data_IF_003593275777
#
_entry.id   IF_003593275777
#
_cell.length_a   1.000
_cell.length_b   1.000
_cell.length_c   1.000
_cell.angle_alpha   90.00
_cell.angle_beta   90.00
_cell.angle_gamma   90.00
#
_symmetry.space_group_name_H-M   'P 1'
#
loop_
_entity.id
_entity.type
_entity.pdbx_description
1 polymer ?
#
# COMPACT_ATOMS: atom_id res chain seq x y z
N UNK A 1 -6.22 -1.93 27.94
CA UNK A 1 -4.95 -1.67 26.87
C UNK A 1 -5.43 -1.87 25.33
N UNK A 2 -5.16 -0.78 24.78
CA UNK A 2 -5.21 -1.19 23.27
C UNK A 2 -4.59 -2.39 22.18
N UNK A 3 -5.22 -3.33 22.31
CA UNK A 3 -4.54 -4.49 21.51
C UNK A 3 -3.55 -4.09 20.44
N UNK A 4 -2.44 -4.89 20.60
CA UNK A 4 -1.19 -4.58 19.44
C UNK A 4 -0.97 -5.49 18.65
N UNK A 5 -0.46 -5.64 17.46
CA UNK A 5 -0.50 -6.02 16.21
C UNK A 5 1.45 -5.97 16.15
N UNK A 6 2.14 -7.10 15.77
CA UNK A 6 3.70 -7.04 15.49
C UNK A 6 3.59 -6.67 13.80
N UNK A 7 4.53 -5.91 13.26
CA UNK A 7 3.97 -5.53 11.24
C UNK A 7 5.10 -6.37 11.01
N UNK A 8 4.46 -7.33 10.43
CA UNK A 8 5.30 -8.36 9.33
C UNK A 8 6.51 -7.91 8.93
N UNK A 9 6.92 -6.83 8.27
CA UNK A 9 7.50 -6.30 7.63
C UNK A 9 8.43 -5.31 8.29
N UNK A 10 8.49 -4.52 9.57
CA UNK A 10 9.41 -4.04 10.43
C UNK A 10 9.25 -4.07 12.07
N UNK A 11 8.51 -5.44 12.01
CA UNK A 11 8.98 -5.80 13.36
C UNK A 11 8.16 -4.94 14.63
N UNK A 12 7.21 -4.12 14.27
CA UNK A 12 7.14 -2.90 15.34
C UNK A 12 5.85 -3.14 15.65
N UNK A 13 5.35 -2.91 17.15
CA UNK A 13 4.18 -2.98 17.41
C UNK A 13 3.25 -2.08 17.03
N UNK A 14 2.15 -1.94 16.82
CA UNK A 14 1.37 -1.52 15.98
C UNK A 14 -0.18 -1.60 16.62
N UNK A 15 -1.36 -0.01 16.91
CA UNK A 15 -2.84 -0.55 17.11
C UNK A 15 -3.16 -1.85 16.05
N UNK A 16 -4.30 -2.29 16.76
CA UNK A 16 -4.81 -3.42 16.23
C UNK A 16 -5.89 -2.93 16.19
N UNK A 17 -5.80 -2.67 14.54
CA UNK A 17 -7.24 -2.17 13.76
C UNK A 17 -7.58 -2.98 12.85
N UNK A 18 -8.90 -2.98 12.22
CA UNK A 18 -9.10 -3.84 10.60
C UNK A 18 -8.14 -3.37 9.44
N UNK A 19 -8.23 -2.27 9.59
CA UNK A 19 -6.93 -1.91 8.30
C UNK A 19 -5.79 -2.56 8.47
N UNK A 20 -4.96 -2.49 9.47
CA UNK A 20 -3.81 -2.80 10.04
C UNK A 20 -3.73 -4.94 10.06
N UNK A 21 -4.99 -5.41 10.21
CA UNK A 21 -5.44 -6.59 10.47
C UNK A 21 -5.44 -7.37 8.63
N UNK A 22 -6.10 -6.20 7.61
CA UNK A 22 -6.03 -6.61 6.16
C UNK A 22 -5.09 -6.01 6.01
N UNK A 23 -3.85 -5.32 5.98
CA UNK A 23 -2.55 -4.90 5.51
C UNK A 23 -1.56 -5.98 6.22
N UNK A 24 -1.23 -6.61 7.45
CA UNK A 24 -0.61 -8.16 8.21
C UNK A 24 -0.51 -9.21 6.81
N UNK A 25 -2.39 -9.29 7.02
CA UNK A 25 -2.72 -10.65 5.48
C UNK A 25 -2.15 -10.39 4.22
N UNK A 26 -2.81 -9.32 3.94
CA UNK A 26 -2.13 -9.08 2.59
C UNK A 26 -0.49 -8.81 2.15
N UNK A 27 0.14 -8.69 3.32
CA UNK A 27 1.64 -8.54 3.22
C UNK A 27 2.33 -10.03 3.59
N UNK A 28 1.49 -10.97 4.49
CA UNK A 28 1.76 -12.25 4.44
C UNK A 28 1.45 -13.10 3.34
N UNK A 29 0.35 -12.73 2.43
CA UNK A 29 -0.23 -13.03 1.32
C UNK A 29 0.96 -13.33 0.35
N UNK A 30 1.60 -11.94 0.28
CA UNK A 30 2.19 -11.49 -0.70
C UNK A 30 3.81 -12.25 -0.83
N UNK A 31 4.18 -12.33 0.50
CA UNK A 31 5.42 -13.18 0.84
C UNK A 31 5.08 -15.01 0.73
N UNK A 32 4.47 -14.86 1.49
CA UNK A 32 4.62 -16.79 1.99
C UNK A 32 3.61 -17.38 1.07
N UNK A 33 2.76 -16.94 0.38
CA UNK A 33 1.91 -17.17 -0.59
C UNK A 33 2.33 -16.78 -2.00
N UNK A 34 2.46 -15.84 -2.43
CA UNK A 34 3.23 -15.38 -3.83
C UNK A 34 4.68 -15.46 -4.48
N UNK A 35 5.56 -15.29 -2.74
CA UNK A 35 6.78 -15.99 -3.18
C UNK A 35 7.79 -14.49 -3.75
N UNK A 36 6.45 -13.55 -3.07
CA UNK A 36 7.92 -11.74 -3.36
C UNK A 36 8.53 -12.06 -2.28
N UNK A 37 9.95 -11.69 -3.10
CA UNK A 37 10.82 -11.35 -1.41
C UNK A 37 10.45 -9.89 -0.64
N UNK A 38 10.96 -10.11 0.50
CA UNK A 38 10.61 -8.66 1.29
C UNK A 38 11.28 -7.47 0.45
N UNK A 39 12.56 -7.54 -0.06
CA UNK A 39 13.30 -6.77 -0.85
C UNK A 39 12.76 -6.22 -2.03
N UNK A 40 11.70 -7.00 -2.19
CA UNK A 40 10.95 -6.06 -3.66
C UNK A 40 9.82 -5.39 -3.08
N UNK A 41 9.43 -5.55 -2.21
CA UNK A 41 8.23 -4.80 -1.24
C UNK A 41 8.56 -3.60 -0.67
N UNK A 42 8.13 -2.33 -1.23
CA UNK A 42 8.00 -1.35 -0.61
C UNK A 42 7.35 -0.92 0.18
N UNK A 43 7.33 -0.48 1.68
CA UNK A 43 6.22 -0.20 2.10
C UNK A 43 6.52 1.30 2.79
N UNK A 44 6.03 2.09 3.97
CA UNK A 44 6.16 3.34 4.50
C UNK A 44 5.72 4.36 3.33
N UNK A 45 5.49 4.28 2.25
CA UNK A 45 5.35 5.03 0.82
C UNK A 45 4.06 5.73 1.26
N UNK A 46 4.55 7.41 1.11
CA UNK A 46 2.93 8.44 0.89
C UNK A 46 3.35 9.04 -0.06
N UNK A 47 2.24 9.45 -0.79
CA UNK A 47 1.59 9.92 -1.91
C UNK A 47 1.50 11.26 -1.50
N UNK A 48 2.26 12.46 -1.78
CA UNK A 48 2.09 13.42 -1.80
C UNK A 48 1.50 14.54 -2.70
N UNK A 49 0.72 15.62 -2.84
CA UNK A 49 0.32 16.73 -4.32
C UNK A 49 0.11 17.44 -3.39
N UNK A 50 -0.52 18.53 -4.79
CA UNK A 50 -1.45 19.83 -3.94
C UNK A 50 -2.43 19.80 -5.42
N UNK A 51 -3.99 19.70 -5.04
CA UNK A 51 -5.03 20.05 -6.16
C UNK A 51 -5.80 21.26 -5.56
N UNK A 52 -6.24 22.06 -6.01
CA UNK A 52 -7.02 22.87 -6.18
C UNK A 52 -6.56 23.90 -4.38
N UNK A 53 -5.16 24.32 -4.64
CA UNK A 53 -4.69 24.71 -3.59
C UNK A 53 -4.47 23.84 -2.33
N UNK A 54 -5.27 22.77 -1.93
CA UNK A 54 -4.58 21.54 -1.09
C UNK A 54 -3.85 20.97 -1.03
N UNK A 55 -2.85 20.92 0.09
CA UNK A 55 -2.26 19.57 -0.04
C UNK A 55 -2.83 18.24 0.60
N UNK A 56 -2.94 17.03 -0.43
CA UNK A 56 -3.10 16.09 -0.67
C UNK A 56 -2.01 14.42 -0.42
N UNK A 57 -2.45 13.95 0.93
CA UNK A 57 -1.31 13.07 1.57
C UNK A 57 -1.65 11.58 1.47
N UNK A 58 -1.62 11.03 1.02
CA UNK A 58 -2.14 9.46 0.51
C UNK A 58 -1.01 8.10 0.80
N UNK A 59 -1.13 7.58 2.12
CA UNK A 59 -0.06 5.82 2.56
C UNK A 59 -0.23 5.43 1.54
N UNK A 60 0.74 4.29 1.04
CA UNK A 60 0.16 3.62 0.38
C UNK A 60 0.90 2.39 0.55
N UNK A 61 -0.13 1.24 0.77
CA UNK A 61 0.29 0.17 1.52
C UNK A 61 1.70 -0.32 1.36
N UNK A 62 1.90 -0.92 -0.18
CA UNK A 62 2.50 -2.09 -0.54
C UNK A 62 3.51 -1.23 -2.32
N UNK A 63 4.45 -1.62 -2.54
CA UNK A 63 5.12 -1.35 -3.95
C UNK A 63 5.81 -2.36 -4.01
N UNK A 64 5.36 -3.37 -5.42
CA UNK A 64 6.16 -4.13 -6.28
C UNK A 64 6.97 -3.54 -6.92
N UNK A 65 8.66 -3.59 -6.40
CA UNK A 65 9.35 -3.08 -7.68
C UNK A 65 9.84 -4.46 -8.11
N UNK A 66 10.65 -4.59 -9.15
CA UNK A 66 11.51 -5.77 -9.93
C UNK A 66 12.35 -4.30 -10.78
N UNK A 67 13.77 -5.35 -10.84
CA UNK A 67 14.71 -4.50 -11.46
C UNK A 67 15.08 -2.93 -11.26
N UNK A 68 14.39 -2.57 -10.23
CA UNK A 68 14.44 -1.23 -9.53
C UNK A 68 13.39 -0.38 -10.21
N UNK A 69 12.38 -0.74 -10.98
CA UNK A 69 10.98 -0.33 -10.88
C UNK A 69 9.76 -0.76 -10.76
N UNK A 70 9.33 0.23 -10.01
CA UNK A 70 7.44 -0.04 -9.23
C UNK A 70 6.91 -0.69 -10.56
N UNK A 71 6.23 -1.18 -10.13
CA UNK A 71 5.40 -2.43 -10.87
C UNK A 71 3.83 -2.33 -10.64
N UNK A 72 3.89 -3.05 -9.83
CA UNK A 72 2.31 -2.83 -8.56
C UNK A 72 2.24 -1.56 -7.62
N UNK A 73 0.90 -1.21 -7.80
CA UNK A 73 1.02 -0.24 -6.60
C UNK A 73 -0.52 -1.31 -5.69
N UNK A 74 -0.41 -1.31 -4.46
CA UNK A 74 -1.67 -1.91 -3.41
C UNK A 74 -1.86 -1.18 -2.46
N UNK A 75 -3.33 -0.97 -2.25
CA UNK A 75 -3.86 -0.13 -1.24
C UNK A 75 -5.20 -0.77 -0.62
N UNK A 76 -5.13 -1.38 0.49
CA UNK A 76 -5.92 -1.99 1.53
C UNK A 76 -7.23 -0.98 1.92
N UNK A 77 -8.29 -1.77 1.65
CA UNK A 77 -9.11 -0.76 2.19
C UNK A 77 -10.14 -1.73 3.19
N UNK A 78 -10.52 -1.74 3.93
CA UNK A 78 -11.60 -2.52 4.65
C UNK A 78 -13.12 -2.92 4.33
N UNK A 79 -13.45 -1.13 3.88
CA UNK A 79 -14.90 -1.12 3.03
C UNK A 79 -14.51 -0.56 1.73
N UNK A 80 -15.53 0.15 0.73
CA UNK A 80 -15.79 1.24 -0.22
C UNK A 80 -14.76 1.01 -1.18
N UNK A 81 -14.34 0.10 -1.59
CA UNK A 81 -13.47 -0.11 -2.85
C UNK A 81 -13.69 0.66 -4.02
N UNK A 82 -14.98 0.75 -4.53
CA UNK A 82 -15.57 1.39 -6.03
C UNK A 82 -15.23 2.93 -5.65
N UNK A 83 -15.37 3.40 -4.37
CA UNK A 83 -15.15 4.95 -4.12
C UNK A 83 -13.59 5.08 -3.97
N UNK A 84 -12.78 4.23 -3.70
CA UNK A 84 -11.31 4.41 -3.41
C UNK A 84 -10.27 4.21 -4.50
N UNK A 85 -11.09 3.96 -6.11
CA UNK A 85 -10.95 3.30 -7.26
C UNK A 85 -9.76 4.13 -8.21
N UNK A 86 -10.59 5.27 -8.40
CA UNK A 86 -9.67 6.73 -8.82
C UNK A 86 -9.00 6.87 -8.47
N UNK A 87 -9.08 7.39 -6.76
CA UNK A 87 -7.76 7.77 -6.04
C UNK A 87 -7.07 7.30 -6.21
N UNK A 88 -6.74 5.91 -6.17
CA UNK A 88 -5.59 4.98 -6.27
C UNK A 88 -5.06 5.04 -7.38
N UNK A 89 -5.92 4.74 -8.56
CA UNK A 89 -4.92 4.88 -9.89
C UNK A 89 -4.18 5.98 -10.01
N UNK A 90 -5.10 7.31 -9.35
CA UNK A 90 -3.98 8.50 -9.54
C UNK A 90 -3.34 8.44 -8.94
N UNK A 91 -2.75 7.88 -7.64
CA UNK A 91 -1.32 7.53 -7.13
C UNK A 91 -0.97 6.72 -7.82
N UNK A 92 -0.90 5.98 -8.33
CA UNK A 92 -0.16 4.88 -9.10
C UNK A 92 0.53 5.55 -10.65
N UNK A 93 -0.39 6.50 -11.27
CA UNK A 93 0.11 7.56 -12.54
C UNK A 93 1.41 8.13 -12.28
N UNK A 94 1.08 9.25 -11.10
CA UNK A 94 1.68 10.36 -10.56
C UNK A 94 2.73 9.91 -9.39
N UNK A 95 3.06 8.90 -8.91
CA UNK A 95 4.01 8.60 -7.66
C UNK A 95 5.39 8.73 -8.32
N UNK A 96 5.27 8.01 -9.65
CA UNK A 96 6.61 7.88 -10.52
C UNK A 96 6.81 8.95 -11.58
N UNK A 97 7.81 9.66 -12.56
CA UNK A 97 8.35 9.64 -13.46
C UNK A 97 7.58 8.85 -14.75
N UNK A 98 7.43 7.98 -14.55
CA UNK A 98 6.60 7.10 -15.40
C UNK A 98 4.99 6.36 -14.66
N UNK A 99 3.79 6.21 -15.43
CA UNK A 99 2.67 5.64 -14.69
C UNK A 99 2.76 3.95 -14.17
N UNK A 100 2.74 3.68 -13.03
CA UNK A 100 2.84 2.22 -11.88
C UNK A 100 2.00 1.70 -13.14
N UNK A 101 2.27 0.47 -14.03
CA UNK A 101 1.22 -0.66 -14.77
C UNK A 101 0.37 -0.74 -14.25
N UNK A 102 0.26 -1.32 -13.09
CA UNK A 102 -1.03 -2.24 -12.18
C UNK A 102 -1.46 -1.56 -11.05
N UNK A 103 -2.12 -1.20 -10.76
CA UNK A 103 -3.23 -0.86 -9.22
C UNK A 103 -4.08 -1.69 -8.55
N UNK A 104 -3.50 -2.24 -7.51
CA UNK A 104 -4.50 -3.37 -7.20
C UNK A 104 -5.32 -2.86 -5.65
N UNK A 105 -6.02 -3.09 -5.65
CA UNK A 105 -7.15 -2.60 -4.35
C UNK A 105 -7.93 -3.97 -3.81
N UNK A 106 -7.53 -3.92 -2.40
CA UNK A 106 -8.21 -5.00 -1.97
C UNK A 106 -8.84 -5.04 -0.24
N UNK A 107 -9.53 -5.67 -0.05
CA UNK A 107 -10.31 -5.58 1.76
C UNK A 107 -9.63 -7.17 1.81
#
# INVERSE_FOLDING_TARGET
>A
MAEEIVDFFTGKKLPDTDMERLRQKVGRFLVEEKGYDKSDIEINIIFETIANEKKIVIPIDYIIRLKGKRLILIKCFPTALITREKVTLACARLLDNYPIPLTVITD
#
